data_IF_974133864797
#
_entry.id   IF_974133864797
#
_cell.length_a   1.000
_cell.length_b   1.000
_cell.length_c   1.000
_cell.angle_alpha   90.00
_cell.angle_beta   90.00
_cell.angle_gamma   90.00
#
_symmetry.space_group_name_H-M   'P 1'
#
loop_
_entity.id
_entity.type
_entity.pdbx_description
1 polymer ?
#
# COMPACT_ATOMS: atom_id res chain seq x y z
N UNK A 1 2.67 5.77 0.02
CA UNK A 1 2.57 6.37 1.10
C UNK A 1 3.39 7.53 1.27
N UNK A 2 3.10 8.68 1.36
CA UNK A 2 3.73 9.91 1.21
C UNK A 2 3.58 10.64 2.67
N UNK A 3 4.78 10.98 3.03
CA UNK A 3 4.84 11.88 4.63
C UNK A 3 5.51 13.50 4.05
N UNK A 4 5.88 14.21 5.52
CA UNK A 4 6.61 15.08 5.11
C UNK A 4 8.03 14.50 5.27
N UNK A 5 8.54 13.33 5.61
CA UNK A 5 9.76 12.99 6.42
C UNK A 5 10.42 11.50 4.90
N UNK A 6 9.27 11.06 4.62
CA UNK A 6 9.57 9.64 3.73
C UNK A 6 8.22 9.03 3.09
N UNK A 7 9.04 8.19 1.85
CA UNK A 7 7.96 7.85 1.13
C UNK A 7 7.86 6.44 1.34
N UNK A 8 6.97 5.70 1.69
CA UNK A 8 6.80 4.08 1.39
C UNK A 8 5.72 3.54 0.73
N UNK A 9 6.52 2.19 0.32
CA UNK A 9 5.81 1.37 0.01
C UNK A 9 5.62 0.01 0.39
N UNK A 10 4.42 -0.16 0.58
CA UNK A 10 4.64 -1.69 1.40
C UNK A 10 3.37 -2.64 0.91
N UNK A 11 3.75 -4.10 0.55
CA UNK A 11 2.94 -4.91 -0.28
C UNK A 11 2.27 -5.62 0.69
N UNK A 12 0.69 -5.16 -0.11
CA UNK A 12 -0.21 -5.91 0.56
C UNK A 12 -1.03 -7.22 0.17
N UNK A 13 -1.09 -8.59 0.97
CA UNK A 13 -1.83 -9.65 0.38
C UNK A 13 -3.34 -9.73 0.60
N UNK A 14 -4.00 -10.64 -0.15
CA UNK A 14 -5.60 -10.87 0.01
C UNK A 14 -5.96 -11.85 1.15
N UNK A 15 -6.69 -11.88 1.95
CA UNK A 15 -7.35 -12.54 3.00
C UNK A 15 -8.67 -12.35 3.37
N UNK A 16 -9.99 -12.72 2.34
CA UNK A 16 -11.31 -12.04 3.08
C UNK A 16 -10.97 -10.00 3.24
N UNK A 17 -9.67 -9.43 3.17
CA UNK A 17 -9.87 -8.17 3.08
C UNK A 17 -7.92 -8.16 2.79
N UNK A 18 -7.77 -6.52 2.76
CA UNK A 18 -6.46 -6.45 2.76
C UNK A 18 -5.15 -6.98 4.13
N UNK A 19 -4.24 -7.47 3.97
CA UNK A 19 -3.07 -7.81 5.47
C UNK A 19 -1.91 -7.50 4.37
N UNK A 20 -0.63 -6.98 5.76
CA UNK A 20 0.57 -6.71 5.28
C UNK A 20 1.67 -8.02 4.81
N UNK A 21 2.00 -7.97 3.25
CA UNK A 21 2.74 -9.10 3.11
C UNK A 21 3.78 -9.60 4.01
N UNK A 22 3.76 -10.78 4.02
CA UNK A 22 4.99 -11.02 5.37
C UNK A 22 6.84 -11.29 4.21
N UNK A 23 6.53 -11.67 2.87
CA UNK A 23 7.04 -12.01 2.21
C UNK A 23 7.22 -10.72 0.86
N UNK A 24 6.42 -10.46 0.32
CA UNK A 24 6.44 -8.96 -0.54
C UNK A 24 7.54 -8.15 -0.07
N UNK A 25 7.69 -7.48 -1.08
CA UNK A 25 9.15 -5.90 -1.02
C UNK A 25 7.86 -5.17 -0.26
N UNK A 26 8.61 -4.33 1.11
CA UNK A 26 7.65 -3.46 1.38
C UNK A 26 9.07 -2.45 1.97
N UNK A 27 9.44 -1.21 1.39
CA UNK A 27 10.44 -0.21 1.40
C UNK A 27 10.21 0.69 1.69
N UNK A 28 11.23 1.87 2.51
CA UNK A 28 10.66 3.07 2.95
C UNK A 28 12.01 3.72 2.41
N UNK A 29 12.03 5.05 2.37
CA UNK A 29 13.28 6.08 1.90
C UNK A 29 13.14 7.05 2.67
N UNK A 30 13.88 7.95 3.01
CA UNK A 30 13.72 9.75 2.94
C UNK A 30 13.32 10.71 2.29
N UNK A 31 12.15 11.30 2.50
CA UNK A 31 11.64 11.76 1.22
C UNK A 31 12.46 12.28 0.07
N UNK A 32 13.37 13.10 0.53
CA UNK A 32 14.72 14.11 0.19
C UNK A 32 15.50 13.02 -1.36
N UNK A 33 15.45 11.40 -0.46
CA UNK A 33 16.34 10.57 -1.49
C UNK A 33 15.16 9.84 -2.42
N UNK A 34 13.92 10.12 -2.14
CA UNK A 34 12.86 9.94 -3.39
C UNK A 34 13.24 9.96 -5.07
N UNK A 35 13.30 8.92 -5.87
CA UNK A 35 13.41 9.44 -7.31
C UNK A 35 12.07 8.61 -8.09
N UNK A 36 11.65 9.12 -9.00
CA UNK A 36 10.70 8.45 -9.68
C UNK A 36 11.20 6.92 -10.53
N UNK A 37 12.74 7.21 -10.55
CA UNK A 37 12.55 5.28 -10.72
C UNK A 37 12.18 4.45 -9.35
N UNK A 38 12.47 4.91 -8.67
CA UNK A 38 12.75 3.98 -6.95
C UNK A 38 10.85 3.74 -6.96
N UNK A 39 9.97 5.03 -7.14
CA UNK A 39 8.51 4.49 -6.74
C UNK A 39 8.42 3.60 -7.81
N UNK A 40 8.67 3.73 -9.17
CA UNK A 40 7.91 2.97 -10.02
C UNK A 40 8.70 1.35 -10.17
N UNK A 41 10.04 1.23 -9.88
CA UNK A 41 10.55 0.08 -9.74
C UNK A 41 10.13 -0.95 -8.16
N UNK A 42 9.93 -0.22 -7.22
CA UNK A 42 8.96 -0.55 -6.03
C UNK A 42 7.79 -1.41 -6.09
N UNK A 43 6.94 0.22 -6.69
CA UNK A 43 5.94 -0.61 -7.31
C UNK A 43 5.96 -1.08 -8.02
N UNK A 44 6.04 -1.92 -9.06
CA UNK A 44 5.57 -2.94 -9.74
C UNK A 44 5.99 -4.06 -8.93
N UNK A 45 7.55 -4.15 -8.50
CA UNK A 45 7.93 -4.90 -7.68
C UNK A 45 6.91 -5.67 -6.11
N UNK A 46 6.66 -4.88 -5.93
CA UNK A 46 5.21 -5.02 -4.65
C UNK A 46 4.37 -5.46 -4.96
N UNK A 47 3.94 -5.21 -6.14
CA UNK A 47 2.66 -5.76 -7.19
C UNK A 47 2.54 -7.29 -7.32
N UNK A 48 3.74 -7.29 -7.77
CA UNK A 48 4.39 -8.61 -8.51
C UNK A 48 4.13 -9.69 -7.34
N UNK A 49 5.01 -9.32 -5.89
CA UNK A 49 4.76 -9.83 -5.04
C UNK A 49 3.58 -10.48 -3.97
N UNK A 50 2.96 -10.00 -4.41
CA UNK A 50 1.64 -9.51 -3.69
C UNK A 50 0.96 -11.29 -4.13
N UNK A 51 -0.01 -11.69 -2.93
CA UNK A 51 -0.47 -12.74 -2.99
C UNK A 51 -1.94 -12.99 -2.74
N UNK A 52 -2.96 -13.64 -3.30
CA UNK A 52 -4.25 -13.75 -3.37
C UNK A 52 -4.63 -15.14 -1.95
N UNK A 53 -4.55 -15.53 -1.02
CA UNK A 53 -5.04 -16.35 -0.23
C UNK A 53 -6.18 -16.59 0.00
N UNK A 54 -6.89 -15.92 -0.91
CA UNK A 54 -9.02 -16.01 -0.79
C UNK A 54 -9.00 -17.61 -1.44
N UNK A 55 -8.37 -17.72 -2.38
CA UNK A 55 -8.60 -19.04 -3.50
C UNK A 55 -8.41 -20.72 -2.45
N UNK A 56 -6.43 -20.05 -1.81
CA UNK A 56 -5.94 -21.03 -0.93
C UNK A 56 -7.09 -21.52 0.12
N UNK A 57 -7.74 -20.27 0.86
CA UNK A 57 -8.58 -20.69 2.19
C UNK A 57 -10.04 -20.43 1.56
N UNK A 58 -9.91 -20.38 0.76
CA UNK A 58 -11.95 -20.40 0.02
C UNK A 58 -12.80 -21.31 0.85
N UNK A 59 -12.71 -22.84 0.59
CA UNK A 59 -13.05 -23.66 1.22
C UNK A 59 -12.77 -24.32 2.69
N UNK A 60 -11.74 -23.08 3.53
CA UNK A 60 -11.28 -24.10 4.80
C UNK A 60 -12.00 -23.07 5.93
N UNK A 61 -12.24 -23.85 7.08
CA UNK A 61 -12.72 -23.13 8.31
C UNK A 61 -11.71 -22.15 8.64
N UNK A 62 -13.12 -21.16 9.15
CA UNK A 62 -12.43 -19.95 9.54
C UNK A 62 -11.17 -19.87 10.71
N UNK A 63 -11.34 -21.06 11.37
CA UNK A 63 -10.10 -21.79 12.88
C UNK A 63 -8.78 -22.44 11.97
N UNK A 64 -8.59 -22.19 10.11
CA UNK A 64 -7.68 -23.22 10.14
C UNK A 64 -6.08 -22.59 10.38
N UNK A 65 -5.58 -23.26 11.05
CA UNK A 65 -4.30 -23.06 11.73
C UNK A 65 -3.11 -22.49 10.81
N UNK A 66 -3.31 -22.86 9.39
CA UNK A 66 -2.37 -22.23 8.40
C UNK A 66 -2.97 -21.02 8.52
N UNK A 67 -4.21 -20.69 7.98
CA UNK A 67 -4.39 -19.13 7.64
C UNK A 67 -4.40 -18.63 9.00
N UNK A 68 -4.51 -19.25 10.42
CA UNK A 68 -3.94 -17.92 11.31
C UNK A 68 -2.58 -17.72 11.40
N UNK A 69 -1.51 -18.66 11.12
CA UNK A 69 -0.19 -18.62 10.83
C UNK A 69 0.09 -17.44 9.84
N UNK A 70 -0.65 -17.44 8.52
CA UNK A 70 -0.60 -16.18 8.02
C UNK A 70 -0.93 -14.65 8.44
N UNK A 71 -1.83 -14.93 9.15
CA UNK A 71 -2.42 -13.97 9.92
C UNK A 71 -1.07 -13.38 11.12
N UNK A 72 -0.47 -14.14 11.65
CA UNK A 72 0.40 -13.93 12.54
C UNK A 72 1.46 -13.27 12.27
N UNK A 73 2.52 -14.56 11.00
CA UNK A 73 3.16 -13.83 10.15
C UNK A 73 3.25 -12.47 9.51
N UNK A 74 2.00 -12.16 9.01
CA UNK A 74 1.37 -10.27 8.11
C UNK A 74 1.66 -9.60 9.75
N UNK A 75 0.66 -9.84 10.71
CA UNK A 75 1.25 -9.06 11.85
C UNK A 75 2.28 -8.50 12.54
N UNK A 76 3.18 -9.46 12.50
CA UNK A 76 5.02 -9.25 12.67
C UNK A 76 5.55 -8.72 12.07
N UNK A 77 5.08 -9.06 10.59
CA UNK A 77 5.77 -8.30 9.45
C UNK A 77 5.60 -6.79 9.19
N UNK A 78 4.38 -6.54 9.21
CA UNK A 78 3.56 -4.98 9.88
C UNK A 78 4.18 -4.40 11.31
N UNK A 79 4.38 -4.85 12.01
CA UNK A 79 4.88 -3.92 13.12
C UNK A 79 6.53 -3.85 12.88
N UNK A 80 7.22 -5.00 12.49
CA UNK A 80 8.74 -4.75 12.32
C UNK A 80 8.60 -3.82 11.56
N UNK A 81 8.06 -3.50 10.13
CA UNK A 81 8.10 -2.54 9.00
C UNK A 81 7.87 -1.16 9.99
N UNK A 82 6.38 -0.58 10.49
CA UNK A 82 5.93 0.62 10.98
C UNK A 82 7.33 0.86 12.45
N UNK A 83 7.36 0.04 12.96
CA UNK A 83 8.19 0.39 14.25
C UNK A 83 9.64 0.71 13.42
N UNK A 84 10.29 -0.02 12.75
CA UNK A 84 11.42 0.25 11.84
C UNK A 84 10.98 1.63 11.05
N UNK A 85 10.15 2.42 11.12
CA UNK A 85 9.91 3.46 10.72
C UNK A 85 9.95 4.33 11.49
N UNK A 86 9.72 4.20 12.55
CA UNK A 86 9.21 4.92 13.60
C UNK A 86 10.87 5.55 14.06
N UNK A 87 11.62 4.49 14.73
CA UNK A 87 12.39 4.09 15.01
C UNK A 87 13.71 5.24 13.84
N UNK A 88 13.73 4.86 12.62
CA UNK A 88 14.63 5.36 12.03
C UNK A 88 13.92 6.85 11.60
N UNK A 89 12.91 7.60 11.55
CA UNK A 89 12.81 8.82 11.67
C UNK A 89 11.87 9.62 13.32
N UNK A 90 12.40 8.86 13.79
CA UNK A 90 12.00 9.54 14.94
C UNK A 90 11.19 9.74 15.72
N UNK A 91 9.78 9.09 15.54
CA UNK A 91 8.64 9.40 15.62
C UNK A 91 8.69 8.50 17.44
N UNK A 92 7.80 8.92 17.89
CA UNK A 92 7.08 8.95 19.07
C UNK A 92 6.16 7.64 19.63
N UNK A 93 5.43 7.03 18.40
CA UNK A 93 4.58 5.96 17.73
C UNK A 93 4.75 6.01 16.40
N UNK A 94 4.31 4.91 16.45
CA UNK A 94 4.15 3.54 14.94
C UNK A 94 2.82 4.46 14.25
N UNK A 95 1.37 4.72 15.22
CA UNK A 95 0.41 5.67 14.68
C UNK A 95 0.69 6.97 13.89
N UNK A 96 1.38 7.65 14.71
CA UNK A 96 2.28 9.15 14.40
C UNK A 96 3.11 9.38 12.91
N UNK A 97 3.50 7.63 12.79
CA UNK A 97 4.50 7.56 11.45
C UNK A 97 3.08 7.68 10.39
N UNK A 98 2.18 6.68 10.69
CA UNK A 98 0.81 6.42 9.40
C UNK A 98 0.23 7.53 9.61
N UNK A 99 -0.18 8.06 10.08
CA UNK A 99 -1.54 8.67 10.40
C UNK A 99 -1.06 10.13 9.72
N UNK A 100 0.17 10.53 9.91
CA UNK A 100 0.33 12.06 9.09
C UNK A 100 0.48 11.96 7.97
N UNK A 101 -0.09 11.28 7.04
CA UNK A 101 0.20 10.90 5.43
C UNK A 101 -0.79 10.60 4.14
N UNK A 102 -0.63 11.19 3.17
CA UNK A 102 -1.43 10.82 1.90
C UNK A 102 -0.74 9.42 1.22
N UNK A 103 -2.01 8.82 1.12
CA UNK A 103 -1.83 7.11 0.80
C UNK A 103 -2.80 6.87 -0.90
N UNK A 104 -2.03 6.06 -1.43
CA UNK A 104 -2.83 5.49 -2.06
C UNK A 104 -2.98 3.88 -2.09
N UNK A 105 -4.37 3.37 -2.40
CA UNK A 105 -4.47 2.14 -2.65
C UNK A 105 -4.05 1.73 -4.28
N UNK A 106 -3.02 0.64 -4.50
CA UNK A 106 -2.75 0.59 -5.58
C UNK A 106 -3.24 -1.18 -5.54
N UNK A 107 -3.76 -1.54 -6.95
CA UNK A 107 -4.49 -2.95 -6.99
C UNK A 107 -4.18 -3.08 -8.27
N UNK A 108 -3.93 -4.69 -8.94
CA UNK A 108 -4.11 -5.07 -10.11
C UNK A 108 -4.51 -6.06 -10.31
N UNK A 109 -6.02 -6.47 -11.29
CA UNK A 109 -6.54 -7.87 -11.31
C UNK A 109 -5.50 -8.30 -12.76
N UNK A 110 -4.50 -9.10 -12.25
CA UNK A 110 -3.63 -9.19 -13.46
C UNK A 110 -4.02 -10.71 -14.17
N UNK A 111 -4.95 -11.14 -14.28
CA UNK A 111 -5.71 -12.16 -14.83
C UNK A 111 -7.28 -11.72 -15.73
N UNK A 112 -7.66 -10.28 -15.29
CA UNK A 112 -9.07 -10.00 -15.81
C UNK A 112 -8.36 -8.53 -16.79
N UNK A 113 -7.30 -7.99 -16.46
CA UNK A 113 -7.21 -6.38 -16.85
C UNK A 113 -5.56 -6.42 -17.02
N UNK A 114 -5.27 -6.00 -18.25
CA UNK A 114 -3.85 -4.90 -18.14
C UNK A 114 -3.69 -3.68 -17.60
N UNK A 115 -4.51 -3.43 -16.97
CA UNK A 115 -5.19 -2.06 -15.68
C UNK A 115 -4.39 -1.90 -14.25
N UNK A 116 -3.33 -1.30 -13.93
CA UNK A 116 -3.22 -1.03 -12.59
C UNK A 116 -3.95 -0.05 -12.09
N UNK A 117 -5.05 -0.18 -10.74
CA UNK A 117 -5.80 0.91 -10.52
C UNK A 117 -4.92 1.46 -9.51
N UNK A 118 -4.92 3.12 -9.58
CA UNK A 118 -4.85 4.05 -8.33
C UNK A 118 -5.54 4.42 -7.35
N UNK A 119 -6.10 3.87 -6.26
CA UNK A 119 -7.27 4.93 -5.84
C UNK A 119 -6.66 5.57 -4.62
N UNK A 120 -6.73 6.94 -4.64
CA UNK A 120 -6.37 8.43 -4.12
C UNK A 120 -7.44 8.18 -2.56
N UNK A 121 -6.62 7.97 -1.30
CA UNK A 121 -7.31 7.97 -0.06
C UNK A 121 -7.75 9.24 0.22
N UNK A 122 -8.54 9.36 1.42
CA UNK A 122 -8.43 10.26 2.35
C UNK A 122 -8.36 9.92 3.97
N UNK A 123 -7.62 10.44 4.91
CA UNK A 123 -7.61 10.52 6.21
C UNK A 123 -8.79 10.29 6.67
N UNK A 124 -8.85 9.24 7.78
CA UNK A 124 -9.51 8.81 8.24
C UNK A 124 -9.28 8.67 10.06
N UNK A 125 -8.65 9.67 10.67
CA UNK A 125 -8.09 9.42 12.01
C UNK A 125 -6.67 9.04 11.94
N UNK A 126 -6.69 7.50 12.56
CA UNK A 126 -5.69 6.73 12.40
C UNK A 126 -5.06 6.43 11.10
N UNK A 127 -5.89 5.99 10.42
CA UNK A 127 -5.73 5.73 9.12
C UNK A 127 -6.59 6.22 7.50
N UNK A 128 -6.48 5.11 6.68
CA UNK A 128 -7.29 6.20 5.94
C UNK A 128 -8.04 5.44 4.79
N UNK A 129 -8.93 5.69 3.99
CA UNK A 129 -9.98 4.80 3.76
C UNK A 129 -10.26 5.64 2.33
N UNK A 130 -11.22 4.81 1.38
CA UNK A 130 -11.51 5.07 0.03
C UNK A 130 -12.64 6.15 0.41
N UNK A 131 -13.14 7.28 -0.82
CA UNK A 131 -13.77 8.29 -0.92
C UNK A 131 -15.57 6.87 -0.86
N UNK A 132 -16.31 8.28 -0.43
CA UNK A 132 -17.99 7.52 -0.18
C UNK A 132 -17.91 7.38 -1.83
N UNK A 133 -19.24 6.64 -1.96
CA UNK A 133 -19.95 6.46 -3.56
C UNK A 133 -20.25 7.27 -3.69
N UNK A 134 -19.97 7.99 -5.63
CA UNK A 134 -19.92 9.42 -5.89
C UNK A 134 -18.89 10.17 -5.93
N UNK A 135 -17.70 9.52 -5.22
CA UNK A 135 -16.78 11.00 -4.70
C UNK A 135 -15.33 10.72 -5.72
N UNK A 136 -14.95 9.15 -6.42
CA UNK A 136 -14.69 9.04 -6.99
C UNK A 136 -13.78 9.83 -8.59
N UNK A 137 -14.57 11.42 -8.66
CA UNK A 137 -14.17 11.48 -10.05
C UNK A 137 -12.77 12.22 -9.86
N UNK A 138 -11.83 12.02 -10.51
CA UNK A 138 -10.33 12.82 -10.11
C UNK A 138 -9.88 12.01 -9.20
N UNK A 139 -10.24 10.86 -8.43
CA UNK A 139 -9.51 10.15 -7.68
C UNK A 139 -9.02 8.72 -7.89
N UNK A 140 -9.42 8.34 -9.34
CA UNK A 140 -9.25 6.80 -9.36
C UNK A 140 -8.49 6.88 -10.46
N UNK A 141 -7.34 6.42 -10.87
CA UNK A 141 -6.35 6.76 -11.78
C UNK A 141 -5.61 5.00 -12.54
N UNK A 142 -5.52 5.27 -13.64
CA UNK A 142 -5.70 3.63 -14.33
C UNK A 142 -3.97 3.86 -14.86
N UNK A 143 -3.36 2.75 -15.38
CA UNK A 143 -2.03 2.45 -15.89
C UNK A 143 -1.73 1.66 -16.72
N UNK A 144 -1.12 1.23 -17.93
CA UNK A 144 -1.06 -0.19 -18.67
C UNK A 144 -0.31 -0.79 -17.21
N UNK A 145 0.05 -2.02 -17.11
CA UNK A 145 0.76 -3.17 -16.12
C UNK A 145 2.11 -3.13 -17.33
N UNK A 146 2.05 -3.06 -18.25
CA UNK A 146 3.00 -2.67 -19.72
C UNK A 146 4.28 -1.18 -19.79
N UNK A 147 3.14 -0.45 -18.98
CA UNK A 147 4.03 1.05 -19.13
C UNK A 147 5.16 1.17 -18.31
N UNK A 148 6.13 2.28 -18.57
CA UNK A 148 7.70 2.01 -17.84
C UNK A 148 7.45 2.04 -16.72
N UNK A 149 8.46 2.03 -15.76
CA UNK A 149 8.19 2.53 -13.99
C UNK A 149 8.48 3.98 -13.98
N UNK A 150 8.87 4.88 -14.82
CA UNK A 150 8.56 6.24 -14.30
C UNK A 150 6.97 6.60 -14.90
N UNK A 151 6.22 6.38 -16.12
CA UNK A 151 4.56 6.37 -15.88
C UNK A 151 4.50 5.38 -14.83
N UNK A 152 4.21 4.56 -14.23
CA UNK A 152 3.49 3.86 -13.13
C UNK A 152 3.95 5.02 -11.92
N UNK A 153 5.02 5.40 -12.17
CA UNK A 153 5.60 6.34 -10.59
C UNK A 153 4.81 7.85 -11.08
N UNK A 154 5.11 8.35 -12.27
CA UNK A 154 3.97 9.43 -12.24
C UNK A 154 2.64 9.35 -12.13
N UNK A 155 1.78 8.17 -12.61
CA UNK A 155 0.53 8.12 -12.17
C UNK A 155 0.40 7.84 -10.52
N UNK A 156 1.13 6.98 -10.12
CA UNK A 156 1.31 7.25 -8.13
C UNK A 156 1.37 8.40 -7.88
N UNK A 157 2.22 9.27 -8.32
CA UNK A 157 2.19 10.59 -8.03
C UNK A 157 1.31 11.70 -8.33
N UNK A 158 0.43 11.62 -9.19
CA UNK A 158 -0.59 12.11 -9.97
C UNK A 158 -1.99 11.51 -8.43
N UNK A 159 -1.86 10.32 -8.34
CA UNK A 159 -3.04 9.95 -7.68
C UNK A 159 -2.42 10.34 -5.68
N UNK A 160 -1.40 10.35 -5.57
CA UNK A 160 -0.91 11.50 -4.23
C UNK A 160 -1.34 12.70 -3.93
N UNK A 161 -1.53 13.21 -5.18
CA UNK A 161 -1.77 14.66 -5.10
C UNK A 161 -3.31 14.96 -5.09
N UNK A 162 -4.30 14.02 -5.26
CA UNK A 162 -5.48 13.44 -5.15
C UNK A 162 -5.97 13.30 -4.29
N UNK A 163 -5.30 12.46 -3.01
CA UNK A 163 -5.20 12.12 -1.99
C UNK A 163 -5.89 13.50 -1.15
N UNK A 164 -6.71 13.53 -0.10
CA UNK A 164 -6.94 14.18 1.03
C UNK A 164 -6.15 13.68 2.44
N UNK A 165 -4.83 14.13 2.74
CA UNK A 165 -4.23 13.61 4.14
C UNK A 165 -4.95 13.97 5.04
N UNK A 166 -4.51 13.44 5.80
CA UNK A 166 -4.91 13.41 7.74
C UNK A 166 -4.13 14.95 8.14
N UNK A 167 -3.30 15.46 6.94
CA UNK A 167 -3.03 16.88 8.16
C UNK A 167 -4.29 17.62 8.13
N UNK A 168 -4.37 18.01 9.70
CA UNK A 168 -4.80 19.32 10.09
C UNK A 168 -3.84 20.23 10.04
#
# INVERSE_FOLDING_TARGET
MRTKKYYAIYCQDVLGGSIFSSTGSSVVLPRKEMTVQWIGENLRKSLMESHNYYLDFYNCSTDDPEREKVIDLSRSAERAFWFGIRDWFGFKDHLVAVSKSAAVFVSWEYEQTDQICFLATRGRGGGHSAWYLGENEGKVFYVSSHASDEEIASVALQALDACQPNYA
#
